data_IF_204407343307
#
_entry.id   IF_204407343307
#
_cell.length_a   1.000
_cell.length_b   1.000
_cell.length_c   1.000
_cell.angle_alpha   90.00
_cell.angle_beta   90.00
_cell.angle_gamma   90.00
#
_symmetry.space_group_name_H-M   'P 1'
#
loop_
_entity.id
_entity.type
_entity.pdbx_description
1 polymer ?
#
# COMPACT_ATOMS: atom_id res chain seq x y z
N UNK A 1 17.38 -35.55 39.27
CA UNK A 1 18.62 -34.53 38.31
C UNK A 1 17.87 -34.97 37.20
N UNK A 2 17.42 -33.71 36.53
CA UNK A 2 17.41 -33.51 34.89
C UNK A 2 18.30 -33.82 34.12
N UNK A 3 17.88 -34.60 33.51
CA UNK A 3 19.26 -35.74 32.28
C UNK A 3 18.69 -35.04 31.02
N UNK A 4 19.68 -35.11 30.32
CA UNK A 4 19.21 -33.92 28.74
C UNK A 4 18.56 -35.73 27.84
N UNK A 5 18.57 -36.76 28.20
CA UNK A 5 17.98 -38.12 27.43
C UNK A 5 16.61 -37.90 28.08
N UNK A 6 16.03 -37.22 28.99
CA UNK A 6 14.89 -37.23 29.75
C UNK A 6 14.08 -36.06 28.90
N UNK A 7 14.34 -35.46 27.73
CA UNK A 7 13.66 -34.62 26.62
C UNK A 7 13.58 -35.22 25.68
N UNK A 8 13.06 -36.75 25.53
CA UNK A 8 12.88 -37.39 24.26
C UNK A 8 10.81 -37.74 24.87
N UNK A 9 10.21 -37.98 23.53
CA UNK A 9 8.75 -38.64 23.32
C UNK A 9 8.08 -37.54 24.17
N UNK A 10 8.48 -36.02 24.45
CA UNK A 10 7.33 -35.33 25.14
C UNK A 10 6.45 -34.86 24.22
N UNK A 11 6.29 -34.80 22.43
CA UNK A 11 5.22 -34.35 22.00
C UNK A 11 5.28 -34.55 20.88
N UNK A 12 4.49 -34.67 19.96
CA UNK A 12 4.46 -35.25 18.37
C UNK A 12 4.56 -34.22 17.67
N UNK A 13 5.36 -34.59 16.07
CA UNK A 13 6.07 -33.65 15.66
C UNK A 13 5.88 -34.44 14.08
N UNK A 14 4.87 -33.85 13.32
CA UNK A 14 4.76 -34.22 11.92
C UNK A 14 5.74 -33.72 11.30
N UNK A 15 6.54 -34.44 10.07
CA UNK A 15 6.93 -34.45 9.12
C UNK A 15 6.74 -35.07 7.65
N UNK A 16 7.10 -34.49 6.74
CA UNK A 16 6.56 -34.74 5.30
C UNK A 16 7.84 -35.47 4.73
N UNK A 17 7.87 -36.63 4.51
CA UNK A 17 9.21 -36.96 3.46
C UNK A 17 8.45 -36.68 1.88
N UNK A 18 9.56 -36.55 0.81
CA UNK A 18 9.02 -36.01 -0.40
C UNK A 18 10.35 -37.29 -1.02
N UNK A 19 9.57 -38.52 -1.86
CA UNK A 19 10.77 -39.05 -2.95
C UNK A 19 9.81 -38.89 -4.52
N UNK A 20 10.33 -39.11 -5.03
CA UNK A 20 10.26 -39.60 -6.59
C UNK A 20 9.63 -40.78 -6.66
N UNK A 21 8.40 -41.05 -7.55
CA UNK A 21 7.61 -42.23 -8.06
C UNK A 21 8.22 -42.29 -9.47
N UNK A 22 9.22 -43.48 -9.64
CA UNK A 22 9.38 -44.20 -11.20
C UNK A 22 8.28 -44.80 -11.45
N UNK A 23 7.90 -45.00 -12.38
CA UNK A 23 6.64 -45.80 -12.82
C UNK A 23 7.29 -47.19 -13.39
N UNK A 24 6.65 -48.73 -12.77
CA UNK A 24 7.32 -49.72 -13.12
C UNK A 24 6.41 -50.37 -14.40
N UNK A 25 7.66 -51.35 -15.24
CA UNK A 25 6.78 -52.05 -16.33
C UNK A 25 5.87 -51.45 -16.99
N UNK A 26 4.43 -51.59 -17.48
CA UNK A 26 3.43 -51.04 -18.58
C UNK A 26 2.83 -49.58 -17.69
N UNK A 27 3.04 -49.39 -16.24
CA UNK A 27 1.88 -48.40 -15.53
C UNK A 27 2.55 -46.57 -16.56
N UNK A 28 3.70 -46.67 -17.08
CA UNK A 28 3.45 -45.13 -17.88
C UNK A 28 2.91 -45.09 -18.67
N UNK A 29 2.84 -46.33 -19.84
CA UNK A 29 2.41 -46.05 -21.20
C UNK A 29 0.64 -46.40 -21.24
N UNK A 30 -0.01 -47.38 -19.83
CA UNK A 30 -1.31 -46.93 -19.60
C UNK A 30 -1.77 -45.55 -19.00
N UNK A 31 -0.68 -44.54 -18.12
CA UNK A 31 -1.02 -43.60 -17.97
C UNK A 31 -1.52 -42.68 -18.95
N UNK A 32 -0.47 -42.43 -19.47
CA UNK A 32 -0.99 -41.61 -21.54
C UNK A 32 -1.45 -42.40 -22.23
N UNK A 33 -1.87 -43.59 -21.89
CA UNK A 33 -3.26 -44.05 -23.22
C UNK A 33 -4.92 -43.51 -22.47
N UNK A 34 -4.88 -43.58 -21.29
CA UNK A 34 -6.10 -42.87 -20.21
C UNK A 34 -6.04 -41.51 -20.31
N UNK A 35 -4.97 -40.59 -20.75
CA UNK A 35 -4.61 -39.11 -20.66
C UNK A 35 -5.00 -38.91 -18.85
N UNK A 36 -4.40 -39.50 -18.15
CA UNK A 36 -4.68 -38.98 -16.57
C UNK A 36 -3.75 -37.86 -16.06
N UNK A 37 -2.67 -37.43 -16.70
CA UNK A 37 -1.72 -36.34 -16.42
C UNK A 37 -2.87 -35.55 -16.64
N UNK A 38 -3.09 -34.91 -18.25
CA UNK A 38 -3.61 -34.30 -18.78
C UNK A 38 -5.19 -33.63 -18.47
N UNK A 39 -5.91 -34.40 -17.74
CA UNK A 39 -6.87 -34.28 -17.17
C UNK A 39 -6.55 -33.66 -15.66
N UNK A 40 -5.99 -34.25 -15.08
CA UNK A 40 -5.58 -33.31 -13.67
C UNK A 40 -4.62 -32.49 -13.82
N UNK A 41 -4.04 -32.11 -15.14
CA UNK A 41 -3.42 -30.79 -15.44
C UNK A 41 -4.67 -29.44 -15.83
N UNK A 42 -5.67 -30.03 -16.43
CA UNK A 42 -6.71 -29.25 -16.52
C UNK A 42 -7.64 -28.82 -15.10
N UNK A 43 -8.05 -30.19 -14.11
CA UNK A 43 -8.44 -29.94 -13.32
C UNK A 43 -7.74 -29.14 -12.23
N UNK A 44 -6.43 -29.40 -12.37
CA UNK A 44 -5.92 -28.07 -11.41
C UNK A 44 -5.89 -26.47 -12.05
N UNK A 45 -6.11 -26.84 -13.37
CA UNK A 45 -5.87 -25.04 -13.93
C UNK A 45 -7.85 -24.74 -13.60
N UNK A 46 -8.74 -25.24 -13.54
CA UNK A 46 -10.18 -25.27 -13.31
C UNK A 46 -10.29 -24.98 -11.57
N UNK A 47 -9.63 -25.80 -10.85
CA UNK A 47 -9.47 -25.27 -9.79
C UNK A 47 -8.96 -23.85 -9.42
N UNK A 48 -7.86 -23.20 -9.51
CA UNK A 48 -7.55 -22.24 -10.03
C UNK A 48 -8.43 -21.25 -10.60
N UNK A 49 -8.91 -21.14 -11.54
CA UNK A 49 -9.79 -20.26 -12.06
C UNK A 49 -11.51 -20.13 -11.23
N UNK A 50 -11.61 -21.36 -10.50
CA UNK A 50 -13.02 -21.27 -9.51
C UNK A 50 -12.88 -20.84 -8.25
N UNK A 51 -11.46 -20.76 -7.97
CA UNK A 51 -11.34 -19.98 -6.73
C UNK A 51 -11.07 -18.80 -6.63
N UNK A 52 -10.66 -17.86 -7.08
CA UNK A 52 -11.27 -16.25 -7.00
C UNK A 52 -12.98 -16.22 -7.36
N UNK A 53 -13.48 -16.98 -8.07
CA UNK A 53 -15.05 -16.84 -8.18
C UNK A 53 -15.88 -17.51 -6.84
N UNK A 54 -15.67 -18.77 -6.35
CA UNK A 54 -16.10 -18.51 -5.02
C UNK A 54 -15.31 -17.61 -4.04
N UNK A 55 -14.39 -16.87 -4.34
CA UNK A 55 -13.59 -16.58 -3.08
C UNK A 55 -14.82 -14.75 -2.93
N UNK A 56 -15.61 -14.92 -4.22
CA UNK A 56 -15.87 -13.67 -4.48
C UNK A 56 -17.44 -13.69 -3.71
N UNK A 57 -17.98 -15.36 -3.45
CA UNK A 57 -19.48 -15.55 -2.24
C UNK A 57 -18.60 -15.03 -0.98
N UNK A 58 -17.30 -15.24 -0.62
CA UNK A 58 -17.20 -15.44 0.48
C UNK A 58 -16.88 -13.98 0.86
N UNK A 59 -16.39 -13.08 0.27
CA UNK A 59 -15.87 -11.48 0.24
C UNK A 59 -17.23 -10.82 0.39
N UNK A 60 -18.38 -11.13 -0.72
CA UNK A 60 -20.00 -10.30 -0.63
C UNK A 60 -20.29 -10.98 0.86
N UNK A 61 -20.53 -12.04 1.31
CA UNK A 61 -21.03 -12.42 2.57
C UNK A 61 -20.42 -11.94 3.60
N UNK A 62 -19.72 -11.81 3.63
CA UNK A 62 -18.19 -10.97 5.01
C UNK A 62 -19.37 -9.66 4.98
N UNK A 63 -18.65 -8.99 3.55
CA UNK A 63 -18.73 -7.76 3.58
C UNK A 63 -20.21 -7.26 3.89
N UNK A 64 -21.67 -7.63 3.61
CA UNK A 64 -22.53 -7.75 3.97
C UNK A 64 -23.15 -7.78 5.71
N UNK A 65 -22.45 -8.63 5.97
CA UNK A 65 -22.80 -9.45 7.36
C UNK A 65 -22.00 -7.60 8.01
N UNK A 66 -20.37 -7.50 7.76
CA UNK A 66 -20.04 -6.35 8.26
C UNK A 66 -20.22 -5.32 8.39
N UNK A 67 -21.34 -4.65 7.49
CA UNK A 67 -21.34 -3.74 7.12
C UNK A 67 -22.75 -3.32 8.31
N UNK A 68 -23.62 -4.59 8.79
CA UNK A 68 -24.52 -4.31 10.18
C UNK A 68 -23.78 -4.59 11.30
N UNK A 69 -23.06 -4.54 11.62
CA UNK A 69 -22.19 -4.63 12.36
C UNK A 69 -21.85 -3.39 13.46
N UNK A 70 -23.00 -3.20 14.65
CA UNK A 70 -23.08 -2.05 15.68
C UNK A 70 -22.49 -2.79 16.87
N UNK A 71 -21.42 -2.62 17.32
CA UNK A 71 -20.82 -2.43 18.70
C UNK A 71 -20.51 -1.28 19.78
N UNK A 72 -20.58 -1.54 21.35
CA UNK A 72 -20.37 -0.64 21.77
C UNK A 72 -19.01 -0.89 22.16
N UNK A 73 -17.41 -0.15 21.94
CA UNK A 73 -16.08 -0.79 21.87
C UNK A 73 -15.76 0.13 23.41
N UNK A 74 -16.37 0.92 24.21
CA UNK A 74 -15.52 1.10 25.50
C UNK A 74 -15.16 0.24 26.56
N UNK A 75 -15.82 -1.08 26.40
CA UNK A 75 -15.09 -2.26 27.52
C UNK A 75 -14.32 -3.09 27.21
N UNK A 76 -13.80 -3.12 25.84
CA UNK A 76 -12.55 -3.52 24.89
C UNK A 76 -11.58 -2.41 25.61
N UNK A 77 -11.49 -0.78 25.30
CA UNK A 77 -11.11 0.38 25.00
C UNK A 77 -10.36 0.19 26.82
N UNK A 78 -11.40 -0.16 27.52
CA UNK A 78 -11.24 -0.05 28.95
C UNK A 78 -10.17 -1.16 29.77
N UNK A 79 -10.60 -2.51 29.14
CA UNK A 79 -9.85 -3.51 29.11
C UNK A 79 -8.28 -3.29 29.22
N UNK A 80 -7.79 -2.64 27.93
CA UNK A 80 -6.52 -2.71 26.80
C UNK A 80 -6.12 -1.66 28.05
N UNK A 81 -6.65 -0.52 28.21
CA UNK A 81 -6.23 0.39 29.31
C UNK A 81 -5.50 0.14 30.57
N UNK A 82 -6.28 -1.21 31.14
CA UNK A 82 -6.65 -1.44 32.54
C UNK A 82 -4.90 -2.66 32.78
N UNK A 83 -4.82 -3.25 31.02
CA UNK A 83 -3.59 -4.27 31.05
C UNK A 83 -2.45 -3.29 30.80
N UNK A 84 -2.23 -2.30 29.70
CA UNK A 84 -1.31 -1.48 29.22
C UNK A 84 -0.58 -0.50 30.94
N UNK A 85 -1.68 -0.19 31.71
CA UNK A 85 -1.69 0.29 33.21
C UNK A 85 -0.76 -0.55 34.33
N UNK A 86 -1.12 -1.48 34.49
CA UNK A 86 -0.89 -3.07 35.42
C UNK A 86 0.07 -3.52 35.38
N UNK A 87 0.04 -4.16 33.65
CA UNK A 87 0.53 -5.30 33.62
C UNK A 87 0.89 -6.58 33.79
N UNK A 88 -0.25 -6.88 34.47
CA UNK A 88 -0.36 -8.45 35.71
C UNK A 88 -1.32 -9.37 34.52
N UNK A 89 -1.05 -10.50 35.01
CA UNK A 89 -1.51 -11.68 34.78
C UNK A 89 -2.98 -11.14 34.73
N UNK A 90 -3.94 -10.90 35.78
CA UNK A 90 -5.02 -11.10 36.22
C UNK A 90 -5.35 -10.09 34.79
N UNK A 91 -4.77 -8.98 34.59
CA UNK A 91 -5.57 -7.75 33.90
C UNK A 91 -5.07 -8.00 32.09
N UNK A 92 -3.96 -9.31 31.65
CA UNK A 92 -4.06 -10.16 30.79
C UNK A 92 -5.12 -10.93 30.36
N UNK A 93 -5.77 -12.21 31.25
CA UNK A 93 -6.63 -12.52 31.14
C UNK A 93 -8.11 -12.14 31.24
N UNK A 94 -8.59 -11.15 32.10
CA UNK A 94 -9.69 -9.94 31.39
C UNK A 94 -9.62 -9.35 30.15
N UNK A 95 -8.10 -9.75 29.41
CA UNK A 95 -7.95 -8.96 28.09
C UNK A 95 -8.55 -9.74 27.32
N UNK A 96 -7.96 -10.98 27.23
CA UNK A 96 -8.10 -12.09 26.56
C UNK A 96 -9.49 -12.59 26.35
N UNK A 97 -10.52 -12.86 27.52
CA UNK A 97 -12.00 -12.91 28.22
C UNK A 97 -12.44 -11.74 27.17
N UNK A 98 -12.15 -10.19 27.27
CA UNK A 98 -12.88 -9.19 26.45
C UNK A 98 -13.25 -9.61 24.73
N UNK A 99 -11.60 -9.50 24.61
CA UNK A 99 -11.38 -9.69 23.10
C UNK A 99 -11.92 -10.93 23.07
N UNK A 100 -12.26 -12.12 23.73
CA UNK A 100 -13.03 -13.07 22.88
C UNK A 100 -14.77 -13.02 22.82
N UNK A 101 -15.17 -12.70 23.80
CA UNK A 101 -16.52 -11.81 23.71
C UNK A 101 -16.45 -10.88 22.56
N UNK A 102 -15.77 -9.89 22.18
CA UNK A 102 -15.97 -9.38 20.94
C UNK A 102 -15.46 -10.17 19.85
N UNK A 103 -14.33 -10.98 19.71
CA UNK A 103 -15.04 -11.91 18.98
C UNK A 103 -16.17 -12.84 18.20
N UNK A 104 -16.69 -13.18 19.26
CA UNK A 104 -17.78 -13.87 19.09
C UNK A 104 -19.35 -13.08 18.76
N UNK A 105 -19.35 -11.95 19.49
CA UNK A 105 -20.01 -10.57 18.87
C UNK A 105 -20.25 -10.40 17.57
N UNK A 106 -18.62 -10.46 16.94
CA UNK A 106 -18.56 -10.57 15.17
C UNK A 106 -19.53 -12.02 14.66
N UNK A 107 -18.69 -12.94 14.82
CA UNK A 107 -19.07 -13.94 14.46
C UNK A 107 -20.61 -14.45 15.02
N UNK A 108 -21.46 -13.86 15.65
CA UNK A 108 -22.96 -14.03 15.57
C UNK A 108 -23.44 -13.59 14.56
N UNK A 109 -22.69 -12.31 14.02
CA UNK A 109 -23.18 -11.61 12.44
C UNK A 109 -23.43 -12.50 11.65
N UNK A 110 -22.21 -13.55 11.03
CA UNK A 110 -21.97 -14.71 10.08
C UNK A 110 -22.83 -15.59 10.31
N UNK A 111 -22.66 -16.34 11.66
CA UNK A 111 -24.14 -17.36 11.68
C UNK A 111 -26.09 -17.69 12.14
N UNK A 112 -25.73 -15.69 12.70
CA UNK A 112 -26.98 -15.60 12.63
C UNK A 112 -27.53 -15.39 13.83
N UNK A 113 -26.78 -15.14 15.00
CA UNK A 113 -27.44 -15.21 16.66
C UNK A 113 -26.88 -14.13 17.12
N UNK A 114 -26.81 -13.13 16.53
CA UNK A 114 -26.96 -11.79 17.18
C UNK A 114 -28.12 -11.39 17.35
N UNK A 115 -28.47 -10.59 19.01
CA UNK A 115 -29.46 -10.03 18.98
C UNK A 115 -29.79 -8.35 18.35
N UNK A 116 -28.90 -8.08 17.58
CA UNK A 116 -29.07 -6.58 17.07
C UNK A 116 -29.62 -6.84 15.72
N UNK A 117 -30.11 -8.13 15.35
CA UNK A 117 -30.59 -8.42 13.84
C UNK A 117 -32.10 -9.34 14.36
N UNK A 118 -33.05 -8.66 13.19
CA UNK A 118 -34.38 -9.69 13.42
C UNK A 118 -33.98 -10.83 13.07
N UNK A 119 -35.07 -12.01 13.77
CA UNK A 119 -35.17 -13.30 13.46
C UNK A 119 -34.55 -13.69 11.83
N UNK A 120 -35.27 -13.12 10.81
CA UNK A 120 -36.05 -13.32 9.59
C UNK A 120 -34.23 -13.46 8.99
N UNK A 121 -33.17 -12.31 9.34
CA UNK A 121 -32.43 -11.86 8.99
C UNK A 121 -31.48 -12.70 9.98
N UNK A 122 -31.69 -13.46 11.16
CA UNK A 122 -30.42 -14.29 11.48
C UNK A 122 -30.71 -15.36 11.07
N UNK A 123 -31.96 -15.66 10.72
CA UNK A 123 -32.43 -16.93 9.98
C UNK A 123 -31.37 -17.29 8.78
N UNK A 124 -31.87 -16.43 7.83
CA UNK A 124 -30.74 -16.28 5.94
C UNK A 124 -29.67 -16.47 6.65
N UNK A 125 -28.82 -15.82 7.57
CA UNK A 125 -27.21 -15.66 7.66
C UNK A 125 -26.76 -17.19 8.25
N UNK A 126 -28.00 -17.93 8.85
CA UNK A 126 -27.34 -19.52 9.86
C UNK A 126 -27.77 -20.37 8.44
N UNK A 127 -28.74 -19.90 7.46
CA UNK A 127 -29.14 -20.79 5.78
C UNK A 127 -27.27 -20.74 5.59
N UNK A 128 -27.69 -19.60 4.87
CA UNK A 128 -25.73 -19.22 4.25
C UNK A 128 -24.76 -19.95 4.37
N UNK A 129 -24.87 -20.21 5.89
CA UNK A 129 -23.24 -20.16 7.16
C UNK A 129 -22.87 -21.64 6.78
N UNK A 130 -24.55 -22.24 6.85
CA UNK A 130 -24.14 -23.62 6.79
C UNK A 130 -24.00 -24.48 5.58
N UNK A 131 -23.88 -24.05 4.26
CA UNK A 131 -23.72 -24.25 2.94
C UNK A 131 -22.46 -23.51 2.81
N UNK A 132 -21.74 -22.65 3.50
CA UNK A 132 -20.62 -21.84 3.08
C UNK A 132 -19.63 -23.05 2.96
N UNK A 133 -19.06 -24.37 3.70
CA UNK A 133 -17.85 -24.90 4.00
C UNK A 133 -18.78 -26.32 3.34
N UNK A 134 -19.57 -26.13 2.25
CA UNK A 134 -19.89 -27.56 1.90
C UNK A 134 -19.72 -27.51 0.52
N UNK A 135 -20.99 -28.78 0.14
CA UNK A 135 -20.83 -28.71 -1.88
C UNK A 135 -21.77 -27.79 -1.91
N UNK A 136 -23.59 -27.69 -1.19
CA UNK A 136 -24.32 -26.48 -1.51
C UNK A 136 -23.41 -25.01 -1.67
N UNK A 137 -22.32 -24.90 -1.95
CA UNK A 137 -21.73 -23.60 -2.18
C UNK A 137 -21.67 -23.41 -3.78
N UNK A 138 -21.72 -24.85 -4.13
CA UNK A 138 -21.42 -25.25 -5.64
C UNK A 138 -23.02 -25.36 -6.36
N UNK A 139 -23.68 -25.12 -5.43
CA UNK A 139 -25.21 -25.75 -6.18
C UNK A 139 -26.08 -24.51 -6.57
N UNK A 140 -25.33 -23.56 -6.18
CA UNK A 140 -25.98 -21.58 -6.48
C UNK A 140 -27.29 -21.46 -5.32
N UNK A 141 -27.22 -22.33 -4.34
CA UNK A 141 -28.43 -21.92 -3.45
C UNK A 141 -27.64 -20.91 -2.56
N UNK A 142 -26.37 -20.73 -2.39
CA UNK A 142 -25.92 -19.71 -1.40
C UNK A 142 -26.48 -18.35 -2.02
N UNK A 143 -25.62 -18.47 -3.45
CA UNK A 143 -26.01 -17.57 -4.73
C UNK A 143 -27.29 -16.60 -4.74
N UNK A 144 -27.99 -17.77 -4.96
CA UNK A 144 -29.48 -17.21 -4.89
C UNK A 144 -29.45 -16.17 -3.12
N UNK A 145 -29.61 -16.59 -2.41
CA UNK A 145 -29.37 -15.86 -0.71
C UNK A 145 -28.62 -15.08 -0.77
N UNK A 146 -27.55 -14.71 -1.42
CA UNK A 146 -26.80 -13.69 -1.52
C UNK A 146 -27.32 -12.37 -2.30
N UNK A 147 -27.91 -12.78 -3.46
CA UNK A 147 -28.79 -11.70 -4.50
C UNK A 147 -28.15 -10.86 -4.99
N UNK A 148 -26.73 -10.64 -5.08
CA UNK A 148 -25.99 -9.86 -5.56
C UNK A 148 -24.73 -10.38 -6.52
N UNK A 149 -24.72 -11.81 -6.05
CA UNK A 149 -23.77 -12.57 -7.40
C UNK A 149 -24.30 -13.13 -8.01
N UNK A 150 -24.16 -12.69 -9.20
CA UNK A 150 -24.65 -13.66 -10.47
C UNK A 150 -23.39 -14.43 -10.76
N UNK A 151 -23.82 -15.64 -11.88
CA UNK A 151 -22.79 -16.25 -12.53
C UNK A 151 -23.20 -16.30 -14.19
N UNK A 152 -21.63 -16.32 -14.98
CA UNK A 152 -21.55 -16.33 -16.20
C UNK A 152 -21.55 -17.68 -16.76
N UNK A 153 -21.87 -17.98 -17.75
CA UNK A 153 -21.95 -19.20 -18.15
C UNK A 153 -21.22 -20.16 -17.73
N UNK A 154 -19.62 -19.44 -18.54
CA UNK A 154 -18.09 -19.89 -18.00
C UNK A 154 -18.07 -20.49 -16.61
N UNK A 155 -18.64 -19.46 -15.69
CA UNK A 155 -18.14 -19.68 -14.08
C UNK A 155 -19.56 -20.67 -13.73
N UNK A 156 -20.43 -20.77 -14.60
CA UNK A 156 -21.41 -21.92 -14.30
C UNK A 156 -21.11 -23.32 -14.56
N UNK A 157 -20.43 -23.41 -16.20
CA UNK A 157 -19.54 -24.76 -16.83
C UNK A 157 -18.11 -25.01 -15.60
N UNK A 158 -17.37 -24.21 -15.26
CA UNK A 158 -16.38 -24.23 -14.24
C UNK A 158 -16.82 -24.67 -12.63
N UNK A 159 -18.30 -24.21 -12.12
CA UNK A 159 -18.85 -25.00 -11.02
C UNK A 159 -19.38 -26.61 -11.06
N UNK A 160 -20.12 -26.65 -12.65
CA UNK A 160 -20.01 -28.30 -13.03
C UNK A 160 -18.92 -29.33 -13.12
N UNK A 161 -17.68 -28.85 -13.57
CA UNK A 161 -16.80 -29.60 -13.71
C UNK A 161 -16.28 -30.24 -12.37
N UNK A 162 -16.66 -29.73 -11.22
CA UNK A 162 -17.02 -30.21 -9.54
C UNK A 162 -17.86 -31.13 -9.40
N UNK A 163 -18.71 -31.28 -9.84
CA UNK A 163 -19.98 -32.18 -9.66
C UNK A 163 -19.66 -34.05 -9.13
N UNK A 164 -20.00 -34.18 -8.34
CA UNK A 164 -19.30 -35.24 -7.48
C UNK A 164 -17.80 -34.98 -6.83
N UNK A 165 -17.16 -33.90 -7.14
CA UNK A 165 -15.61 -33.90 -7.03
C UNK A 165 -15.40 -32.83 -6.00
N UNK A 166 -16.40 -32.55 -5.05
CA UNK A 166 -16.36 -31.19 -4.27
C UNK A 166 -15.34 -31.28 -3.09
N UNK A 167 -14.98 -32.64 -2.91
CA UNK A 167 -13.81 -33.09 -2.29
C UNK A 167 -12.74 -32.86 -2.11
N UNK A 168 -11.97 -32.22 -3.04
CA UNK A 168 -11.34 -31.55 -3.57
C UNK A 168 -10.93 -30.48 -2.83
N UNK A 169 -12.42 -29.75 -2.73
CA UNK A 169 -12.06 -28.67 -2.22
C UNK A 169 -11.81 -29.00 -0.36
N UNK A 170 -11.79 -29.69 -0.07
CA UNK A 170 -11.58 -30.13 1.70
C UNK A 170 -10.67 -28.72 2.55
N UNK A 171 -9.21 -28.92 2.18
CA UNK A 171 -8.10 -27.80 2.77
C UNK A 171 -8.78 -26.71 2.28
N UNK A 172 -9.23 -26.31 1.06
CA UNK A 172 -9.90 -24.80 1.11
C UNK A 172 -10.79 -24.29 2.13
N UNK A 173 -11.71 -25.60 2.07
CA UNK A 173 -13.07 -25.20 3.30
C UNK A 173 -12.74 -24.92 4.37
N UNK A 174 -11.46 -25.57 5.23
CA UNK A 174 -10.50 -25.44 6.51
C UNK A 174 -10.20 -24.13 6.50
N UNK A 175 -9.53 -23.87 5.69
CA UNK A 175 -8.39 -22.19 4.50
C UNK A 175 -9.98 -21.60 5.53
N UNK A 176 -11.28 -21.67 4.87
CA UNK A 176 -11.99 -20.60 4.57
C UNK A 176 -12.98 -20.46 5.97
N UNK A 177 -13.00 -21.93 6.63
CA UNK A 177 -13.56 -21.72 7.93
C UNK A 177 -12.44 -21.08 8.83
N UNK A 178 -11.24 -20.83 8.70
CA UNK A 178 -10.03 -20.15 9.82
C UNK A 178 -10.80 -18.80 9.64
N UNK A 179 -11.13 -18.16 8.15
CA UNK A 179 -11.68 -16.41 8.05
C UNK A 179 -12.53 -15.97 8.73
N UNK A 180 -13.48 -16.85 9.20
CA UNK A 180 -15.10 -16.58 9.81
C UNK A 180 -14.59 -17.41 11.74
N UNK A 181 -13.78 -17.46 11.51
CA UNK A 181 -13.50 -18.04 13.57
C UNK A 181 -13.63 -17.67 14.18
N UNK A 182 -14.04 -16.97 15.20
CA UNK A 182 -14.18 -16.82 16.49
C UNK A 182 -12.95 -16.83 17.58
N UNK A 183 -12.22 -18.07 17.32
CA UNK A 183 -11.02 -18.36 17.44
C UNK A 183 -10.05 -17.63 17.77
N UNK A 184 -9.28 -17.32 18.52
CA UNK A 184 -7.86 -16.40 18.38
C UNK A 184 -6.71 -16.60 17.48
N UNK A 185 -6.94 -16.83 16.33
CA UNK A 185 -6.19 -16.86 14.83
C UNK A 185 -5.71 -15.63 14.32
N UNK A 186 -4.79 -15.43 13.88
CA UNK A 186 -4.50 -14.30 12.66
C UNK A 186 -5.01 -13.96 11.43
N UNK A 187 -5.54 -15.64 11.13
CA UNK A 187 -6.28 -15.41 9.78
C UNK A 187 -8.11 -15.43 9.74
N UNK A 188 -8.48 -14.98 10.79
CA UNK A 188 -9.95 -14.74 10.84
C UNK A 188 -10.39 -13.06 10.99
N UNK A 189 -11.45 -13.07 10.64
CA UNK A 189 -11.87 -11.34 10.81
C UNK A 189 -12.65 -10.79 11.75
N UNK A 190 -12.71 -11.71 12.68
CA UNK A 190 -13.10 -11.12 14.00
C UNK A 190 -11.48 -10.61 14.56
N UNK A 191 -10.62 -11.63 14.16
CA UNK A 191 -9.37 -11.13 15.15
C UNK A 191 -8.33 -9.59 14.90
N UNK A 192 -8.62 -9.88 13.41
CA UNK A 192 -8.60 -8.98 12.61
C UNK A 192 -8.97 -7.42 12.93
N UNK A 193 -10.08 -7.39 13.11
CA UNK A 193 -11.29 -6.44 14.13
C UNK A 193 -11.35 -5.60 15.22
N UNK A 194 -10.69 -7.50 16.35
CA UNK A 194 -10.67 -6.94 17.54
C UNK A 194 -9.26 -6.69 18.16
N UNK A 195 -8.76 -7.52 17.72
CA UNK A 195 -6.95 -7.44 17.81
C UNK A 195 -6.25 -6.50 16.96
N UNK A 196 -6.25 -6.43 16.35
CA UNK A 196 -5.59 -5.66 15.10
C UNK A 196 -6.06 -4.31 14.78
N UNK A 197 -7.58 -4.26 14.11
CA UNK A 197 -7.87 -3.05 13.52
C UNK A 197 -8.06 -1.91 15.20
N UNK A 198 -8.94 -2.50 15.83
CA UNK A 198 -9.61 -1.46 16.83
C UNK A 198 -8.47 -0.78 18.08
N UNK A 199 -7.46 -1.67 18.32
CA UNK A 199 -6.48 -0.68 19.13
C UNK A 199 -5.25 0.11 18.41
N UNK A 200 -5.25 0.05 16.78
CA UNK A 200 -4.78 1.29 16.07
C UNK A 200 -5.64 2.29 15.99
N UNK A 201 -6.57 2.08 15.70
CA UNK A 201 -8.09 2.97 15.87
C UNK A 201 -8.17 3.88 16.84
N UNK A 202 -8.03 3.03 18.27
CA UNK A 202 -8.20 3.99 19.71
C UNK A 202 -6.96 4.45 19.60
N UNK A 203 -5.83 4.36 19.22
CA UNK A 203 -4.89 4.71 19.41
C UNK A 203 -4.83 6.22 18.37
N UNK A 204 -5.31 6.32 17.43
CA UNK A 204 -5.56 7.17 16.40
C UNK A 204 -6.54 8.67 17.18
N UNK A 205 -7.77 7.79 17.81
CA UNK A 205 -8.28 8.87 18.29
C UNK A 205 -7.37 9.89 19.56
N UNK A 206 -7.19 8.83 20.47
CA UNK A 206 -5.99 9.44 21.61
C UNK A 206 -5.23 10.34 20.85
N UNK A 207 -4.38 9.89 19.79
CA UNK A 207 -3.32 11.17 19.20
C UNK A 207 -3.94 12.22 18.74
N UNK A 208 -5.01 12.24 17.94
CA UNK A 208 -6.32 13.11 17.72
C UNK A 208 -6.24 14.19 18.62
N UNK A 209 -6.91 13.85 19.91
CA UNK A 209 -7.51 14.37 21.15
C UNK A 209 -6.32 14.97 21.48
N UNK A 210 -5.18 14.48 21.56
CA UNK A 210 -4.02 15.23 22.22
C UNK A 210 -3.45 16.90 21.33
N UNK A 211 -3.71 16.11 19.92
CA UNK A 211 -2.96 17.26 19.10
C UNK A 211 -3.88 18.27 19.04
N UNK A 212 -5.42 18.67 19.02
CA UNK A 212 -5.99 19.46 18.60
C UNK A 212 -6.09 20.12 20.14
N UNK A 213 -6.03 19.18 21.52
CA UNK A 213 -5.87 20.13 22.58
C UNK A 213 -5.00 20.41 23.03
N UNK A 214 -3.48 20.42 22.27
CA UNK A 214 -2.45 20.84 22.53
C UNK A 214 -2.15 22.23 21.26
N UNK A 215 -2.83 22.29 20.60
CA UNK A 215 -2.84 22.96 19.41
C UNK A 215 -3.90 23.26 18.07
N UNK A 216 -5.35 23.67 18.90
CA UNK A 216 -6.42 23.65 18.78
C UNK A 216 -6.95 23.94 17.12
N UNK A 217 -6.01 24.95 16.09
CA UNK A 217 -5.77 24.99 14.82
C UNK A 217 -5.61 23.59 13.83
N UNK A 218 -5.31 22.64 14.94
CA UNK A 218 -4.80 21.61 13.96
C UNK A 218 -6.34 20.98 13.53
N UNK A 219 -7.46 21.37 14.22
CA UNK A 219 -8.76 20.78 14.09
C UNK A 219 -9.08 20.99 12.92
N UNK A 220 -8.96 22.36 12.51
CA UNK A 220 -9.54 22.93 11.10
C UNK A 220 -8.98 22.42 9.94
N UNK A 221 -7.54 22.43 9.80
CA UNK A 221 -6.62 21.74 9.19
C UNK A 221 -6.49 20.09 9.01
N UNK A 222 -7.56 19.47 9.57
CA UNK A 222 -7.01 17.88 9.87
C UNK A 222 -9.10 18.38 8.87
N UNK A 223 -9.87 18.85 9.14
CA UNK A 223 -11.11 18.96 8.33
C UNK A 223 -11.45 19.42 7.23
N UNK A 224 -10.49 20.58 6.79
CA UNK A 224 -9.93 20.95 5.70
C UNK A 224 -9.44 20.06 4.57
N UNK A 225 -8.46 18.79 5.59
CA UNK A 225 -8.17 18.03 4.14
C UNK A 225 -9.21 16.78 4.38
N UNK A 226 -9.68 16.75 5.24
CA UNK A 226 -11.23 15.85 5.04
C UNK A 226 -11.88 16.20 3.57
N UNK A 227 -12.42 17.08 3.60
CA UNK A 227 -12.93 18.06 2.55
C UNK A 227 -12.24 17.84 1.16
N UNK A 228 -11.30 18.10 1.56
CA UNK A 228 -10.55 18.48 0.18
C UNK A 228 -10.10 16.83 -0.86
N UNK A 229 -10.31 15.94 0.49
CA UNK A 229 -9.85 14.52 -0.47
C UNK A 229 -11.47 13.90 -0.99
N UNK A 230 -12.56 14.78 -0.21
CA UNK A 230 -13.98 14.21 -0.56
C UNK A 230 -14.96 13.06 0.21
N UNK A 231 -13.84 12.63 1.22
CA UNK A 231 -14.29 11.07 2.13
C UNK A 231 -15.41 11.89 3.09
N UNK A 232 -15.80 10.49 3.90
CA UNK A 232 -16.69 11.12 4.84
C UNK A 232 -17.08 12.42 5.03
N UNK A 233 -18.56 13.01 4.44
CA UNK A 233 -18.68 14.33 3.92
C UNK A 233 -19.29 14.64 4.95
N UNK A 234 -20.34 13.81 5.73
CA UNK A 234 -21.03 13.85 6.48
C UNK A 234 -21.02 13.80 7.56
N UNK A 235 -19.80 13.65 7.98
CA UNK A 235 -18.94 13.28 9.52
C UNK A 235 -18.06 13.94 9.66
N UNK A 236 -18.04 14.75 10.76
CA UNK A 236 -17.28 16.28 11.57
C UNK A 236 -15.65 15.26 11.56
N UNK A 237 -14.60 15.54 11.27
CA UNK A 237 -13.41 15.31 12.25
C UNK A 237 -13.70 14.89 13.11
N UNK A 238 -13.91 14.95 14.23
CA UNK A 238 -13.94 14.41 15.79
C UNK A 238 -15.02 12.93 15.88
N UNK A 239 -15.91 12.82 14.73
CA UNK A 239 -16.94 11.85 14.94
C UNK A 239 -15.58 10.69 14.20
N UNK A 240 -15.17 11.19 12.71
CA UNK A 240 -14.13 10.12 12.47
C UNK A 240 -13.64 9.75 13.41
N UNK A 241 -12.69 10.47 14.49
CA UNK A 241 -11.96 9.73 15.66
C UNK A 241 -12.97 9.58 16.68
N UNK A 242 -14.06 8.94 16.39
CA UNK A 242 -14.96 8.75 18.15
C UNK A 242 -15.03 7.13 17.75
N UNK A 243 -15.05 6.22 19.05
CA UNK A 243 -15.38 4.95 18.86
C UNK A 243 -16.45 4.56 18.05
N UNK A 244 -17.56 4.72 18.20
CA UNK A 244 -19.04 4.87 17.28
C UNK A 244 -18.46 4.40 15.62
N UNK A 245 -17.68 5.20 15.08
CA UNK A 245 -17.30 5.52 14.12
C UNK A 245 -16.59 4.30 13.66
N UNK A 246 -15.78 3.56 14.39
CA UNK A 246 -14.95 2.47 14.13
C UNK A 246 -16.05 1.53 13.75
N UNK A 247 -17.40 1.25 13.87
CA UNK A 247 -18.15 0.24 13.21
C UNK A 247 -18.52 0.18 11.72
N UNK A 248 -18.09 1.89 11.38
CA UNK A 248 -18.22 2.23 10.19
C UNK A 248 -16.53 1.51 9.38
N UNK A 249 -15.63 1.19 10.41
CA UNK A 249 -14.34 0.67 9.10
C UNK A 249 -13.89 -0.49 9.16
N UNK A 250 -15.08 -1.42 9.15
CA UNK A 250 -15.21 -2.97 9.84
C UNK A 250 -14.92 -3.44 7.52
N UNK A 251 -15.22 -2.93 7.19
CA UNK A 251 -15.29 -3.44 5.19
C UNK A 251 -13.98 -2.53 4.65
N UNK A 252 -13.70 -3.14 3.79
CA UNK A 252 -12.19 -2.53 3.02
C UNK A 252 -12.29 -1.51 2.08
N UNK A 253 -13.56 -1.34 1.80
CA UNK A 253 -13.65 0.09 1.35
C UNK A 253 -13.42 1.40 2.10
N UNK A 254 -14.03 1.05 3.32
CA UNK A 254 -14.24 2.09 4.46
C UNK A 254 -12.69 2.55 4.99
N UNK A 255 -11.82 1.68 5.57
CA UNK A 255 -10.51 0.62 5.79
C UNK A 255 -9.73 1.68 4.56
N UNK A 256 -9.78 1.80 3.50
CA UNK A 256 -9.03 2.41 2.70
C UNK A 256 -9.24 3.54 2.51
N UNK A 257 -10.67 4.07 2.36
CA UNK A 257 -11.50 5.37 2.59
C UNK A 257 -10.55 6.13 3.83
N UNK A 258 -10.56 5.66 5.44
CA UNK A 258 -9.57 6.15 6.38
C UNK A 258 -8.40 6.36 6.40
N UNK A 259 -7.55 4.74 5.47
CA UNK A 259 -6.00 5.28 5.23
C UNK A 259 -5.56 6.27 3.85
N UNK A 260 -6.37 6.73 3.21
CA UNK A 260 -6.09 7.76 2.41
C UNK A 260 -6.83 9.27 2.95
N UNK A 261 -7.33 9.19 4.30
CA UNK A 261 -6.99 10.72 5.16
C UNK A 261 -6.23 10.50 5.44
N UNK A 262 -5.56 9.10 6.09
CA UNK A 262 -3.97 9.50 7.05
C UNK A 262 -2.67 9.87 6.04
N UNK A 263 -3.20 9.07 4.91
CA UNK A 263 -2.03 8.85 3.90
C UNK A 263 -2.29 10.06 2.75
N UNK A 264 -3.00 10.34 2.22
CA UNK A 264 -3.12 11.52 1.05
C UNK A 264 -3.42 10.57 -0.18
N UNK A 265 -3.43 10.93 -1.39
CA UNK A 265 -4.21 10.50 -2.70
C UNK A 265 -3.02 11.17 -3.62
N UNK A 266 -2.59 10.88 -4.70
CA UNK A 266 -1.43 10.67 -5.58
C UNK A 266 -2.04 10.59 -7.01
N UNK A 267 -2.00 11.77 -7.75
CA UNK A 267 -2.40 12.16 -9.11
C UNK A 267 -1.44 11.17 -9.96
N UNK A 268 -1.36 11.64 -11.01
CA UNK A 268 -0.22 11.18 -12.31
C UNK A 268 1.01 11.66 -11.97
N UNK A 269 2.00 11.05 -12.21
CA UNK A 269 3.71 11.31 -11.67
C UNK A 269 3.71 12.71 -12.28
N UNK A 270 4.32 13.75 -11.20
CA UNK A 270 4.88 14.94 -11.55
C UNK A 270 3.68 16.17 -11.01
N UNK A 271 2.42 15.65 -10.97
CA UNK A 271 1.53 16.76 -10.38
C UNK A 271 1.46 16.60 -8.79
N UNK A 272 1.16 17.51 -8.15
CA UNK A 272 0.86 17.80 -6.82
C UNK A 272 -0.06 16.54 -6.00
N UNK A 273 0.40 15.93 -5.58
CA UNK A 273 -0.14 14.96 -4.38
C UNK A 273 -1.31 15.87 -3.23
N UNK A 274 -2.21 15.21 -3.36
CA UNK A 274 -3.10 15.91 -2.08
C UNK A 274 -2.62 15.37 -0.86
N UNK A 275 -2.60 15.77 0.15
CA UNK A 275 -1.57 15.68 1.32
C UNK A 275 -2.52 15.05 2.40
N UNK A 276 -2.51 13.69 2.98
CA UNK A 276 -3.39 13.64 4.57
C UNK A 276 -2.29 13.72 5.20
N UNK A 277 -2.78 13.35 6.65
CA UNK A 277 -3.28 14.25 8.22
C UNK A 277 -1.92 13.87 8.24
N UNK A 278 -0.92 12.87 7.84
CA UNK A 278 0.24 12.45 8.82
C UNK A 278 1.47 13.57 7.57
N UNK A 279 1.05 14.00 6.29
CA UNK A 279 2.11 15.02 5.77
C UNK A 279 1.46 16.50 5.98
N UNK A 280 0.52 16.56 6.82
CA UNK A 280 0.24 17.94 7.43
C UNK A 280 0.83 18.30 8.61
N UNK A 281 0.93 17.04 9.51
CA UNK A 281 1.69 17.14 10.12
C UNK A 281 3.44 16.93 10.37
N UNK A 282 3.70 16.41 9.17
CA UNK A 282 4.86 16.28 9.16
C UNK A 282 5.32 17.75 8.63
N UNK A 283 4.40 18.31 7.25
CA UNK A 283 4.66 19.43 7.55
C UNK A 283 4.98 20.84 8.37
N UNK A 284 3.67 20.42 9.25
CA UNK A 284 3.87 21.50 10.37
C UNK A 284 5.38 21.29 11.26
N UNK A 285 5.96 20.30 11.36
CA UNK A 285 6.81 20.28 12.17
C UNK A 285 8.20 20.30 11.64
N UNK A 286 8.34 20.59 10.13
CA UNK A 286 9.55 20.86 9.88
C UNK A 286 9.47 22.20 9.56
N UNK A 287 8.64 23.33 9.90
CA UNK A 287 8.58 24.43 10.37
C UNK A 287 9.68 24.71 11.15
N UNK A 288 10.15 24.29 11.86
CA UNK A 288 10.54 24.01 13.32
C UNK A 288 10.52 25.64 13.88
N UNK A 289 9.12 25.77 14.10
CA UNK A 289 8.76 27.28 15.11
C UNK A 289 8.26 26.28 16.61
N UNK A 290 8.06 27.53 17.40
CA UNK A 290 6.97 27.10 18.55
C UNK A 290 6.05 25.92 18.60
N UNK A 291 5.04 25.93 17.63
CA UNK A 291 4.28 25.22 17.36
C UNK A 291 4.80 23.66 17.07
N UNK A 292 5.74 23.65 15.88
CA UNK A 292 6.45 22.51 15.52
C UNK A 292 6.98 22.07 16.99
N UNK A 293 7.91 22.15 17.43
CA UNK A 293 8.20 21.76 19.23
C UNK A 293 6.99 21.03 19.65
N UNK A 294 5.92 21.49 20.20
CA UNK A 294 4.69 21.36 20.91
C UNK A 294 4.34 19.91 20.26
N UNK A 295 3.81 19.80 18.54
CA UNK A 295 3.15 18.95 17.83
C UNK A 295 4.86 17.48 17.74
N UNK A 296 5.97 17.90 17.88
CA UNK A 296 6.71 16.82 17.83
C UNK A 296 6.94 16.59 19.26
N UNK A 297 6.77 17.11 20.45
CA UNK A 297 6.81 16.25 21.84
C UNK A 297 5.78 15.50 21.63
N UNK A 298 4.50 15.42 21.04
CA UNK A 298 3.45 14.24 21.19
C UNK A 298 3.42 13.29 20.04
N UNK A 299 2.96 12.06 20.55
CA UNK A 299 2.36 10.95 19.49
C UNK A 299 1.45 12.07 18.61
N UNK A 300 2.53 11.75 17.41
CA UNK A 300 1.66 12.49 16.07
C UNK A 300 1.65 11.99 14.97
N UNK A 301 1.72 10.95 14.14
CA UNK A 301 1.55 10.10 13.59
C UNK A 301 0.42 8.90 13.64
N UNK A 302 -0.67 9.47 12.76
CA UNK A 302 -1.57 8.24 12.96
C UNK A 302 -1.67 7.05 12.46
N UNK A 303 -1.98 5.75 12.65
CA UNK A 303 -1.54 4.24 12.36
C UNK A 303 -2.97 4.01 11.06
N UNK A 304 -2.29 3.26 10.14
CA UNK A 304 -3.17 3.23 9.22
C UNK A 304 -3.95 1.63 9.35
N UNK A 305 -5.01 1.62 9.35
CA UNK A 305 -5.34 0.16 9.84
C UNK A 305 -5.12 -0.95 8.87
N UNK A 306 -4.95 -2.18 9.07
CA UNK A 306 -4.68 -3.55 8.28
C UNK A 306 -6.20 -3.47 7.07
N UNK A 307 -6.01 -4.45 6.31
CA UNK A 307 -6.53 -4.70 4.82
C UNK A 307 -7.55 -5.91 6.08
N UNK A 308 -8.95 -5.79 5.54
CA UNK A 308 -10.08 -6.65 5.84
C UNK A 308 -9.40 -8.06 5.31
N UNK A 309 -9.52 -9.61 5.65
CA UNK A 309 -9.20 -10.48 5.63
C UNK A 309 -10.34 -11.05 3.97
N UNK A 310 -9.02 -11.68 2.92
CA UNK A 310 -9.87 -11.66 1.89
C UNK A 310 -9.73 -10.91 1.16
N UNK A 311 -10.30 -9.57 1.46
CA UNK A 311 -10.82 -8.48 0.30
C UNK A 311 -10.03 -7.70 -0.55
N UNK A 312 -10.66 -7.29 -1.64
CA UNK A 312 -9.49 -6.65 -2.45
C UNK A 312 -9.28 -5.11 -2.16
N UNK A 313 -7.97 -4.76 -2.64
CA UNK A 313 -7.28 -3.26 -1.91
C UNK A 313 -7.99 -2.00 -3.08
N UNK A 314 -8.98 -1.65 -2.95
CA UNK A 314 -9.05 -0.69 -3.73
C UNK A 314 -7.88 1.03 -3.39
N UNK A 315 -8.07 1.85 -4.32
CA UNK A 315 -7.06 3.13 -4.36
C UNK A 315 -7.78 4.12 -5.11
N UNK A 316 -7.64 5.50 -4.55
CA UNK A 316 -8.32 6.76 -5.39
C UNK A 316 -6.90 6.99 -5.91
N UNK A 317 -5.97 6.34 -5.55
CA UNK A 317 -4.30 6.97 -6.28
C UNK A 317 -4.54 6.56 -7.81
N UNK A 318 -3.60 7.11 -8.04
CA UNK A 318 -3.88 7.10 -9.99
C UNK A 318 -2.77 5.60 -9.85
N UNK A 319 -3.21 4.78 -10.75
CA UNK A 319 -2.53 3.59 -11.19
C UNK A 319 -2.55 3.87 -12.66
N UNK A 320 -1.00 3.74 -13.07
CA UNK A 320 -0.21 3.69 -14.66
C UNK A 320 -1.26 2.43 -15.16
N UNK A 321 -1.71 2.72 -16.19
CA UNK A 321 -1.72 1.45 -17.27
C UNK A 321 -0.61 0.56 -17.41
N UNK A 322 -0.44 -0.54 -17.22
CA UNK A 322 0.47 -1.81 -17.43
C UNK A 322 0.66 -2.49 -18.92
N UNK A 323 1.30 -2.14 -19.30
CA UNK A 323 2.18 -3.37 -21.13
C UNK A 323 1.89 -4.19 -20.78
N UNK A 324 0.78 -5.18 -21.51
CA UNK A 324 0.87 -6.37 -21.60
C UNK A 324 1.65 -7.29 -22.16
N UNK A 325 2.36 -6.66 -23.07
CA UNK A 325 3.62 -7.86 -24.27
C UNK A 325 4.80 -7.05 -24.19
N UNK A 326 5.81 -7.68 -24.41
CA UNK A 326 6.76 -6.99 -24.83
C UNK A 326 6.63 -6.35 -26.49
N UNK A 327 6.08 -6.74 -27.25
CA UNK A 327 5.58 -6.05 -28.75
C UNK A 327 5.00 -4.57 -28.23
N UNK A 328 4.20 -4.84 -26.99
CA UNK A 328 3.43 -3.17 -26.73
C UNK A 328 4.35 -2.11 -25.92
N UNK A 329 5.68 -2.88 -25.39
CA UNK A 329 6.47 -2.12 -24.89
C UNK A 329 7.49 -1.27 -26.03
N UNK A 330 7.85 -1.96 -26.55
CA UNK A 330 8.57 -1.84 -27.30
C UNK A 330 8.15 -0.77 -28.99
N UNK A 331 7.30 -1.21 -29.61
CA UNK A 331 6.52 -0.50 -30.26
C UNK A 331 6.18 0.69 -29.86
N UNK A 332 5.35 1.19 -28.59
CA UNK A 332 5.17 2.23 -28.04
C UNK A 332 6.28 3.05 -27.62
N UNK A 333 7.32 2.61 -27.19
CA UNK A 333 8.70 3.16 -26.96
C UNK A 333 9.65 3.66 -28.11
N UNK A 334 9.54 2.78 -29.37
CA UNK A 334 9.87 3.34 -30.47
C UNK A 334 9.14 4.20 -31.14
N UNK A 335 7.72 4.14 -30.87
CA UNK A 335 7.06 5.68 -31.61
C UNK A 335 6.94 6.93 -30.98
N UNK A 336 7.21 6.78 -29.35
CA UNK A 336 8.23 8.18 -28.80
C UNK A 336 8.95 8.01 -29.23
N UNK A 337 10.26 7.25 -29.54
CA UNK A 337 11.38 8.03 -29.56
C UNK A 337 11.36 8.67 -31.00
N UNK A 338 10.70 7.87 -31.67
CA UNK A 338 10.53 8.55 -33.32
C UNK A 338 9.86 9.87 -33.10
N UNK A 339 8.81 9.87 -32.54
CA UNK A 339 8.19 11.20 -32.30
C UNK A 339 9.29 12.92 -31.71
N UNK A 340 10.32 11.88 -30.59
CA UNK A 340 11.04 12.72 -30.25
C UNK A 340 11.89 13.38 -31.72
N UNK A 341 12.28 12.52 -32.20
CA UNK A 341 13.07 13.16 -33.35
C UNK A 341 12.30 14.15 -34.23
N UNK A 342 11.76 13.99 -34.59
CA UNK A 342 10.72 14.50 -35.66
C UNK A 342 10.24 15.78 -34.99
N UNK A 343 10.08 15.98 -33.74
CA UNK A 343 9.71 17.42 -33.13
C UNK A 343 11.24 17.89 -32.70
N UNK A 344 12.28 17.66 -33.19
CA UNK A 344 13.49 18.25 -33.04
C UNK A 344 14.22 18.86 -31.70
N UNK A 345 13.47 17.87 -30.52
CA UNK A 345 13.89 18.24 -29.20
C UNK A 345 15.14 17.99 -28.38
N UNK A 346 15.98 17.45 -29.17
CA UNK A 346 17.39 17.51 -28.55
C UNK A 346 18.20 18.63 -29.40
N UNK A 347 17.59 19.05 -30.66
CA UNK A 347 18.69 19.71 -30.90
C UNK A 347 17.89 21.53 -30.96
N UNK A 348 16.76 21.13 -30.64
CA UNK A 348 16.21 22.51 -29.93
C UNK A 348 17.11 23.16 -28.23
N UNK A 349 17.13 21.45 -27.51
CA UNK A 349 17.70 21.43 -26.39
C UNK A 349 19.18 22.27 -26.42
N UNK A 350 20.06 21.86 -26.88
CA UNK A 350 21.31 21.58 -27.43
C UNK A 350 21.75 23.35 -28.06
N UNK A 351 20.97 23.93 -28.58
CA UNK A 351 20.76 25.34 -29.08
C UNK A 351 20.20 25.97 -28.04
N UNK A 352 19.36 25.93 -27.36
CA UNK A 352 19.00 26.89 -25.67
C UNK A 352 20.10 26.30 -24.70
N UNK A 353 21.16 25.75 -24.20
CA UNK A 353 22.08 25.61 -23.51
C UNK A 353 23.15 25.98 -24.01
N UNK A 354 23.61 26.12 -25.80
CA UNK A 354 24.16 26.80 -25.88
C UNK A 354 24.08 28.77 -26.54
N UNK A 355 22.85 28.85 -26.04
CA UNK A 355 22.45 30.22 -25.99
C UNK A 355 22.97 31.17 -24.65
N UNK A 356 23.05 30.11 -22.96
CA UNK A 356 23.01 30.56 -22.52
C UNK A 356 24.77 31.40 -22.41
N UNK A 357 25.77 30.51 -23.23
CA UNK A 357 26.85 31.81 -23.06
C UNK A 357 27.00 32.98 -23.78
N UNK A 358 25.69 33.69 -24.02
CA UNK A 358 25.31 34.97 -24.67
C UNK A 358 24.30 35.79 -24.47
N UNK A 359 23.07 35.08 -23.72
CA UNK A 359 21.97 36.52 -23.56
C UNK A 359 22.14 36.21 -22.18
N UNK A 360 21.38 36.86 -21.64
CA UNK A 360 21.47 37.83 -20.28
C UNK A 360 20.77 36.85 -19.19
N UNK A 361 21.66 36.27 -18.36
CA UNK A 361 21.55 35.81 -17.48
C UNK A 361 20.99 35.72 -16.34
N UNK A 362 20.14 37.28 -15.96
CA UNK A 362 19.40 38.21 -14.73
C UNK A 362 18.16 37.40 -15.49
N UNK A 363 17.47 36.95 -16.41
CA UNK A 363 16.35 36.63 -16.59
C UNK A 363 16.63 34.88 -17.14
N UNK A 364 17.16 34.36 -16.76
CA UNK A 364 17.06 32.82 -16.69
C UNK A 364 17.23 32.34 -14.82
N UNK A 365 15.80 31.82 -14.84
CA UNK A 365 15.67 31.20 -13.28
C UNK A 365 15.97 29.35 -13.22
N UNK A 366 16.55 29.40 -11.72
CA UNK A 366 16.92 28.05 -11.46
C UNK A 366 15.40 27.93 -10.31
N UNK A 367 14.63 27.17 -10.21
CA UNK A 367 13.98 27.01 -9.16
C UNK A 367 14.12 26.43 -7.85
N UNK A 368 13.89 27.19 -6.84
CA UNK A 368 15.00 27.27 -5.71
C UNK A 368 14.58 25.53 -5.00
N UNK A 369 13.58 24.79 -5.43
CA UNK A 369 13.13 22.99 -5.03
C UNK A 369 14.38 22.47 -5.97
N UNK A 370 14.83 22.69 -6.33
CA UNK A 370 16.30 21.51 -7.78
C UNK A 370 17.51 22.94 -7.14
N UNK A 371 17.51 23.58 -6.52
CA UNK A 371 18.61 24.23 -6.06
C UNK A 371 20.07 23.09 -5.25
N UNK A 372 19.40 22.54 -4.24
CA UNK A 372 20.73 21.14 -3.64
C UNK A 372 20.65 20.15 -4.46
N UNK A 373 19.46 20.00 -5.18
CA UNK A 373 19.50 18.54 -6.53
C UNK A 373 20.86 19.33 -7.36
N UNK A 374 20.72 20.33 -8.06
CA UNK A 374 21.96 20.89 -8.91
C UNK A 374 23.30 21.31 -8.24
N UNK A 375 23.32 21.69 -7.05
CA UNK A 375 24.33 21.62 -6.20
C UNK A 375 25.54 20.23 -6.30
N UNK A 376 24.48 19.20 -5.80
CA UNK A 376 25.00 18.02 -5.65
C UNK A 376 25.31 17.07 -7.15
N UNK A 377 24.50 17.53 -7.69
CA UNK A 377 25.01 17.22 -9.73
C UNK A 377 26.33 18.34 -9.98
N UNK A 378 26.47 18.88 -9.34
CA UNK A 378 27.83 20.48 -10.09
C UNK A 378 28.83 20.66 -9.17
N UNK A 379 28.74 20.52 -8.06
CA UNK A 379 29.35 20.63 -6.88
C UNK A 379 29.79 19.38 -5.46
N UNK A 380 30.99 20.03 -4.46
CA UNK A 380 31.19 18.52 -3.82
C UNK A 380 29.83 18.35 -2.83
N UNK A 381 29.26 19.08 -2.55
CA UNK A 381 28.17 19.16 -1.68
C UNK A 381 26.95 19.83 -1.82
N UNK A 382 25.94 19.27 -1.27
CA UNK A 382 24.57 19.29 -1.50
C UNK A 382 23.99 21.13 -1.62
N UNK A 383 24.76 21.71 -0.15
CA UNK A 383 24.63 22.87 0.08
C UNK A 383 25.82 24.04 -0.25
N UNK A 384 26.43 23.42 -1.27
CA UNK A 384 27.63 24.44 -1.59
C UNK A 384 26.92 25.67 -2.55
N UNK A 385 26.20 25.57 -3.24
CA UNK A 385 25.32 26.85 -4.03
C UNK A 385 24.63 27.45 -3.11
N UNK A 386 23.77 26.58 -2.06
CA UNK A 386 22.90 27.36 -0.86
C UNK A 386 23.97 28.18 -0.35
N UNK A 387 24.76 28.01 0.42
CA UNK A 387 25.88 28.35 1.25
C UNK A 387 26.48 29.53 0.31
N UNK A 388 27.28 29.52 -0.52
CA UNK A 388 27.50 30.66 -1.80
C UNK A 388 26.69 31.60 -1.70
N UNK A 389 25.61 31.45 -2.10
CA UNK A 389 24.58 32.81 -2.28
C UNK A 389 23.76 33.28 -1.18
N UNK A 390 24.04 32.75 0.00
CA UNK A 390 24.02 32.84 1.01
C UNK A 390 24.73 34.06 1.49
N UNK A 391 26.33 33.93 1.48
CA UNK A 391 27.28 34.75 1.92
C UNK A 391 27.61 35.66 1.19
N UNK A 392 27.02 35.72 -0.47
CA UNK A 392 26.97 36.50 -1.20
C UNK A 392 25.54 37.90 -0.96
N UNK A 393 24.53 37.40 -0.75
CA UNK A 393 23.23 38.03 -0.32
C UNK A 393 23.51 38.63 1.33
N UNK A 394 24.21 38.00 2.03
CA UNK A 394 24.95 39.14 3.46
C UNK A 394 25.58 40.03 2.72
N UNK A 395 27.20 39.87 1.75
CA UNK A 395 27.72 40.60 1.91
C UNK A 395 27.02 42.33 1.04
N UNK A 396 25.92 42.02 0.27
CA UNK A 396 25.37 43.04 -0.17
C UNK A 396 23.87 43.77 0.62
N UNK A 397 24.25 43.43 2.16
CA UNK A 397 23.10 44.14 3.10
C UNK A 397 23.91 45.58 3.10
N UNK A 398 22.95 46.47 3.41
CA UNK A 398 23.35 47.70 4.10
C UNK A 398 23.05 48.06 5.61
N UNK A 399 23.93 48.67 5.94
CA UNK A 399 24.16 48.68 7.45
C UNK A 399 23.97 47.74 8.56
N UNK A 400 24.44 47.64 9.82
CA UNK A 400 24.29 46.56 10.68
C UNK A 400 23.94 45.43 10.42
N UNK A 401 24.63 44.00 10.16
CA UNK A 401 24.23 42.36 9.99
C UNK A 401 23.26 42.45 11.22
N UNK A 402 22.43 42.11 11.88
CA UNK A 402 21.73 41.60 12.81
C UNK A 402 21.34 40.06 12.24
N UNK A 403 21.04 39.75 13.57
CA UNK A 403 20.72 38.05 13.24
C UNK A 403 19.09 37.98 12.46
N UNK A 404 18.14 38.77 12.83
CA UNK A 404 16.88 38.95 12.17
C UNK A 404 17.30 39.11 9.89
N UNK A 405 18.32 40.05 10.01
CA UNK A 405 18.73 40.41 8.88
C UNK A 405 19.36 38.63 7.79
N UNK A 406 19.84 38.26 9.27
CA UNK A 406 20.70 36.73 8.65
C UNK A 406 19.42 35.75 8.26
N UNK A 407 18.30 35.65 8.90
CA UNK A 407 17.11 34.68 8.85
C UNK A 407 16.51 35.02 7.53
N UNK A 408 16.13 36.36 7.46
CA UNK A 408 15.75 36.46 6.03
C UNK A 408 15.90 36.48 4.86
N UNK A 409 17.62 36.41 4.91
CA UNK A 409 18.12 36.05 3.94
C UNK A 409 17.76 34.65 3.43
N UNK A 410 18.30 33.71 4.84
CA UNK A 410 18.17 32.08 4.99
C UNK A 410 16.45 31.65 4.49
N UNK A 411 15.74 32.75 4.33
CA UNK A 411 14.50 32.43 3.99
C UNK A 411 13.95 32.82 2.75
N UNK A 412 14.73 33.59 2.30
CA UNK A 412 14.49 33.85 0.78
C UNK A 412 14.66 33.07 0.22
N UNK A 413 15.80 32.78 0.11
CA UNK A 413 16.78 31.40 -0.64
C UNK A 413 15.68 30.11 -0.53
N UNK A 414 14.28 29.78 -0.10
CA UNK A 414 13.84 28.75 0.26
C UNK A 414 12.09 29.07 -0.12
N UNK A 415 12.38 30.31 -0.65
CA UNK A 415 10.74 30.91 -1.43
C UNK A 415 11.04 31.34 -3.25
N UNK A 416 12.62 31.74 -3.15
CA UNK A 416 12.07 33.06 -4.56
C UNK A 416 13.32 31.86 -5.37
N UNK A 417 12.27 31.61 -6.64
CA UNK A 417 13.56 31.36 -7.77
C UNK A 417 14.73 31.64 -8.03
N UNK A 418 15.78 31.46 -8.44
CA UNK A 418 17.47 32.17 -8.57
C UNK A 418 18.08 32.45 -9.21
N UNK A 419 18.16 33.22 -10.16
CA UNK A 419 18.82 33.83 -11.46
C UNK A 419 20.15 33.29 -11.42
N UNK A 420 20.44 32.42 -12.88
CA UNK A 420 21.52 31.82 -13.26
C UNK A 420 22.73 32.49 -13.15
N UNK A 421 22.85 34.49 -13.17
CA UNK A 421 23.59 35.02 -13.25
C UNK A 421 24.14 35.20 -12.08
N UNK A 422 23.08 35.22 -10.67
CA UNK A 422 23.14 35.40 -9.38
C UNK A 422 24.21 34.11 -8.82
N UNK A 423 23.92 32.58 -9.06
CA UNK A 423 24.21 31.46 -8.66
C UNK A 423 26.11 31.90 -9.52
N UNK A 424 25.81 31.41 -10.96
CA UNK A 424 27.14 32.27 -10.96
C UNK A 424 28.57 32.98 -10.39
N UNK A 425 27.37 33.97 -10.19
CA UNK A 425 28.23 35.11 -9.29
C UNK A 425 28.50 34.56 -8.03
N UNK A 426 28.08 33.99 -7.52
CA UNK A 426 28.43 33.46 -6.10
C UNK A 426 28.96 32.07 -6.12
N UNK A 427 29.15 31.44 -6.86
CA UNK A 427 29.93 30.14 -6.61
C UNK A 427 31.37 30.30 -7.40
N UNK A 428 31.31 31.06 -8.64
CA UNK A 428 32.71 31.08 -9.17
C UNK A 428 32.34 30.23 -10.65
N UNK A 429 33.43 31.01 -11.50
CA UNK A 429 33.67 30.05 -12.69
C UNK A 429 33.67 29.00 -13.00
N UNK A 430 33.85 27.99 -12.38
CA UNK A 430 34.44 26.70 -12.04
C UNK A 430 32.27 25.78 -12.31
N UNK A 431 31.89 26.37 -11.66
CA UNK A 431 30.60 25.82 -11.89
C UNK A 431 30.43 26.61 -13.23
N UNK A 432 30.64 27.44 -13.69
CA UNK A 432 30.08 27.70 -15.21
C UNK A 432 30.42 26.14 -16.20
N UNK A 433 31.65 25.87 -15.34
CA UNK A 433 32.65 24.97 -16.72
C UNK A 433 31.70 23.74 -16.13
N UNK A 434 31.37 23.41 -15.12
CA UNK A 434 30.79 21.89 -14.14
C UNK A 434 29.60 21.81 -15.18
N UNK A 435 28.91 23.02 -14.88
CA UNK A 435 27.56 22.95 -15.58
C UNK A 435 27.41 22.55 -17.37
N UNK A 436 28.52 23.56 -18.17
CA UNK A 436 28.77 22.74 -19.30
C UNK A 436 29.10 22.21 -19.95
N UNK A 437 29.52 21.07 -18.79
CA UNK A 437 30.25 19.58 -18.88
C UNK A 437 28.88 18.66 -18.61
N UNK A 438 28.46 19.01 -17.63
CA UNK A 438 27.08 18.01 -17.21
C UNK A 438 26.03 18.29 -18.43
N UNK A 439 26.22 19.61 -19.09
CA UNK A 439 24.87 19.88 -20.11
C UNK A 439 25.50 18.53 -21.14
N UNK A 440 26.69 18.84 -21.62
CA UNK A 440 27.37 17.94 -22.74
C UNK A 440 27.14 16.49 -22.50
N UNK A 441 26.96 16.06 -21.67
CA UNK A 441 26.87 14.65 -21.08
C UNK A 441 25.39 14.34 -20.90
N UNK A 442 25.06 14.67 -20.44
CA UNK A 442 23.21 14.22 -20.36
C UNK A 442 22.90 14.66 -21.99
N UNK A 443 23.40 15.43 -22.87
CA UNK A 443 22.72 15.43 -23.70
C UNK A 443 23.66 14.57 -24.90
N UNK A 444 24.48 14.36 -24.84
CA UNK A 444 25.25 13.39 -25.52
C UNK A 444 24.48 11.94 -25.36
N UNK A 445 24.25 11.63 -24.40
CA UNK A 445 23.47 10.25 -23.68
C UNK A 445 21.96 9.90 -24.17
N UNK A 446 21.45 11.13 -24.26
CA UNK A 446 20.07 11.41 -24.80
C UNK A 446 20.05 10.73 -26.61
N UNK A 447 21.47 12.13 -26.68
CA UNK A 447 21.13 11.58 -28.23
C UNK A 447 22.00 9.76 -28.75
N UNK A 448 22.70 9.34 -27.97
CA UNK A 448 22.89 7.77 -28.35
C UNK A 448 21.62 6.68 -27.74
N UNK A 449 20.95 7.71 -27.06
CA UNK A 449 19.82 6.62 -26.79
C UNK A 449 18.75 6.44 -27.84
N UNK A 450 18.25 7.64 -28.37
CA UNK A 450 17.63 8.51 -29.36
C UNK A 450 18.26 7.61 -31.05
N UNK A 451 19.26 7.20 -31.02
CA UNK A 451 20.10 6.48 -32.40
C UNK A 451 19.72 5.09 -32.33
N UNK A 452 20.38 4.87 -30.94
CA UNK A 452 20.63 2.97 -30.30
C UNK A 452 19.00 2.38 -30.96
N UNK A 453 19.07 1.58 -31.61
CA UNK A 453 17.75 0.69 -32.35
C UNK A 453 17.20 0.09 -30.98
N UNK A 454 16.02 -0.18 -30.60
CA UNK A 454 15.40 -1.16 -29.48
C UNK A 454 15.53 -2.77 -29.89
N UNK A 455 16.06 -3.54 -28.74
CA UNK A 455 15.86 -5.07 -29.22
C UNK A 455 14.39 -5.44 -29.78
N UNK A 456 14.96 -6.60 -30.38
CA UNK A 456 12.99 -7.42 -31.11
C UNK A 456 12.14 -7.80 -30.23
N UNK A 457 13.01 -8.37 -28.61
CA UNK A 457 11.89 -8.90 -27.78
C UNK A 457 12.77 -8.50 -26.25
N UNK A 458 12.01 -8.42 -25.67
CA UNK A 458 12.42 -8.28 -24.16
C UNK A 458 12.91 -9.45 -23.31
N UNK A 459 14.07 -10.22 -23.77
CA UNK A 459 14.85 -11.43 -23.26
C UNK A 459 14.40 -11.27 -21.83
N UNK A 460 13.97 -12.66 -21.23
CA UNK A 460 13.84 -12.67 -19.83
C UNK A 460 15.24 -13.44 -19.51
N UNK A 461 15.76 -12.63 -17.94
CA UNK A 461 16.52 -13.37 -17.57
C UNK A 461 17.17 -14.67 -17.14
N UNK A 462 16.38 -15.54 -17.59
CA UNK A 462 16.62 -17.16 -17.63
C UNK A 462 16.78 -17.64 -18.58
N UNK A 463 16.88 -17.10 -19.65
CA UNK A 463 18.08 -17.52 -20.84
C UNK A 463 19.70 -17.74 -20.78
N UNK A 464 20.43 -17.12 -19.98
CA UNK A 464 21.39 -16.63 -19.62
C UNK A 464 21.83 -17.80 -18.93
N UNK A 465 21.14 -18.76 -18.14
CA UNK A 465 21.73 -19.70 -17.29
C UNK A 465 22.00 -21.42 -17.96
N UNK A 466 21.00 -21.70 -19.40
CA UNK A 466 20.88 -22.87 -19.81
C UNK A 466 22.22 -22.74 -20.72
N UNK A 467 23.01 -21.58 -21.05
CA UNK A 467 23.99 -21.64 -22.32
C UNK A 467 25.27 -22.39 -21.40
N UNK A 468 25.16 -22.15 -19.65
CA UNK A 468 26.72 -23.04 -19.43
C UNK A 468 26.38 -24.48 -18.34
N UNK A 469 26.02 -25.32 -19.00
CA UNK A 469 25.41 -26.97 -18.55
C UNK A 469 25.55 -27.63 -20.07
N UNK A 470 26.57 -27.42 -20.13
CA UNK A 470 26.98 -28.57 -21.72
C UNK A 470 28.97 -28.43 -21.92
N UNK A 471 29.12 -28.79 -20.15
CA UNK A 471 30.70 -29.66 -20.27
C UNK A 471 30.77 -29.64 -18.79
N UNK A 472 30.17 -31.24 -18.63
CA UNK A 472 30.80 -32.11 -17.90
C UNK A 472 30.67 -33.69 -17.87
N UNK A 473 31.22 -33.98 -18.26
CA UNK A 473 31.53 -35.77 -18.22
C UNK A 473 32.39 -35.70 -17.65
N UNK A 474 32.01 -36.78 -16.38
CA UNK A 474 32.73 -38.25 -15.77
C UNK A 474 31.66 -38.49 -14.71
#
# INVERSE_FOLDING_TARGET
>A
MTQFEDFTNLYQVSKTLRFELIPQGKTLKHIQEQGFIEEDKARNDHYKELKPIIDRIYKTYADQCLQLVQLDWENLSAAIDSYRKEKTEETRNALIEEQATYRNAIHDYFIGRTDNLTDAINKRHAEIYKGLFKAELFNGKVLKQLGTVTTTEHENALLRSFDKFTTYFSGFYENRKNVFSAEDISTAIPHRIVQDNFPKFKENCHIFTRLITAVPSLREHFENVKKAIGIFVSTPIEEVFSFPFYNQLLTQTQIDLYNQLLGGISREAGTEKIKGLNEVLNLAIQKNDETAHIIASLPHRFIPLFKQILSDRNTLSFILEEFKSDEEVIQSFCKYKTLLRNENVLETAEALFNELNSIDLTHIFISHKKLETISSALCDHWDTLRNALYERRISELTGKITKSAKEKVQRSLKHEDINLQEIISAAGKELSEAFKQKTSEILSHAHAALDQPLPTTLKIRKEKKSSNHSSIRF
#
